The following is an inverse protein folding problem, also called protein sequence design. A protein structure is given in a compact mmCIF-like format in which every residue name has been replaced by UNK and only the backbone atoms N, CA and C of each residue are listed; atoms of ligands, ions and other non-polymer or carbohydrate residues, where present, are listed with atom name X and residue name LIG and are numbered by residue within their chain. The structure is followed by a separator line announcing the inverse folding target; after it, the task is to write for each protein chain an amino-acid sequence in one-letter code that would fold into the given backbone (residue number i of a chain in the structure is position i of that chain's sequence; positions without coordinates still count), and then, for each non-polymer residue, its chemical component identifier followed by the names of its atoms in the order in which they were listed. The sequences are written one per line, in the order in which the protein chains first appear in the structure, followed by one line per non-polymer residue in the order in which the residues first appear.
data_IF_811845325293
#
_entry.id   IF_811845325293
#
_cell.length_a   1.000
_cell.length_b   1.000
_cell.length_c   1.000
_cell.angle_alpha   90.00
_cell.angle_beta   90.00
_cell.angle_gamma   90.00
#
_symmetry.space_group_name_H-M   'P 1'
#
loop_
_entity.id
_entity.type
_entity.pdbx_description
1 polymer ?
#
# COMPACT_ATOMS: atom_id res chain seq x y z
N UNK A 1 15.75 85.60 14.25
CA UNK A 1 15.15 85.00 13.28
C UNK A 1 15.15 83.92 12.99
N UNK A 2 13.85 82.96 14.00
CA UNK A 2 14.08 81.63 14.32
C UNK A 2 13.05 81.29 13.23
N UNK A 3 13.39 79.87 12.95
CA UNK A 3 12.42 78.98 11.60
C UNK A 3 11.78 78.10 11.78
N UNK A 4 10.98 78.01 12.20
CA UNK A 4 9.90 76.62 12.62
C UNK A 4 9.34 75.90 11.80
N UNK A 5 10.54 74.62 12.12
CA UNK A 5 10.01 73.43 10.98
C UNK A 5 8.15 72.39 11.74
N UNK A 6 7.52 72.62 10.86
CA UNK A 6 6.33 71.96 10.64
C UNK A 6 6.50 70.71 11.10
N UNK A 7 6.18 69.99 12.12
CA UNK A 7 6.38 68.63 12.94
C UNK A 7 5.30 67.46 12.07
N UNK A 8 5.85 67.04 10.76
CA UNK A 8 4.70 66.27 9.70
C UNK A 8 4.51 64.94 10.56
N UNK A 9 3.00 64.81 11.31
CA UNK A 9 2.73 63.52 12.54
C UNK A 9 2.20 62.59 11.13
N UNK A 10 3.37 61.43 11.16
CA UNK A 10 3.10 60.30 9.84
C UNK A 10 1.77 59.02 10.99
N UNK A 11 0.61 59.16 10.65
CA UNK A 11 -0.38 58.28 10.72
C UNK A 11 0.20 56.67 10.71
N UNK A 12 0.29 56.38 11.79
CA UNK A 12 0.42 54.65 12.49
C UNK A 12 -0.63 54.05 11.80
N UNK A 13 0.02 53.52 10.57
CA UNK A 13 -1.51 52.26 10.19
C UNK A 13 -1.97 51.30 11.24
N UNK A 14 -2.19 50.89 12.07
CA UNK A 14 -2.38 50.04 12.72
C UNK A 14 -2.84 48.60 11.94
N UNK A 15 -1.94 48.07 11.11
CA UNK A 15 -2.81 47.33 10.41
C UNK A 15 -2.92 45.92 11.36
N UNK A 16 -4.72 45.85 12.28
CA UNK A 16 -5.19 44.59 12.10
C UNK A 16 -5.33 43.69 11.62
N UNK A 17 -4.06 43.04 11.36
CA UNK A 17 -4.18 41.47 10.81
C UNK A 17 -5.73 40.90 11.76
N UNK A 18 -6.26 40.43 10.83
CA UNK A 18 -7.34 39.86 11.27
C UNK A 18 -6.85 38.55 12.13
N UNK A 19 -6.83 38.04 13.02
CA UNK A 19 -6.62 36.64 13.64
C UNK A 19 -7.04 35.52 12.25
N UNK A 20 -5.96 34.77 11.80
CA UNK A 20 -6.26 33.90 10.72
C UNK A 20 -7.49 32.94 11.61
N UNK A 21 -8.17 32.62 11.08
CA UNK A 21 -9.35 31.28 11.49
C UNK A 21 -8.62 30.28 11.65
N UNK A 22 -8.87 29.57 13.32
CA UNK A 22 -8.11 28.50 13.09
C UNK A 22 -9.01 27.34 12.31
N UNK A 23 -8.12 26.28 11.79
CA UNK A 23 -8.63 25.55 10.60
C UNK A 23 -9.73 24.32 11.74
N UNK A 24 -11.49 24.09 10.86
CA UNK A 24 -11.96 23.12 11.77
C UNK A 24 -11.72 21.88 10.86
N UNK A 25 -12.13 20.80 11.41
CA UNK A 25 -11.71 19.67 11.05
C UNK A 25 -12.58 19.40 9.76
N UNK A 26 -13.68 20.29 9.87
CA UNK A 26 -14.56 20.20 8.52
C UNK A 26 -13.83 20.82 7.16
N UNK A 27 -12.97 21.87 7.74
CA UNK A 27 -11.79 22.41 6.53
C UNK A 27 -10.50 21.76 6.46
N UNK A 28 -10.05 21.13 7.27
CA UNK A 28 -9.08 20.21 6.83
C UNK A 28 -9.29 18.90 6.18
N UNK A 29 -10.83 18.20 6.41
CA UNK A 29 -11.36 16.87 5.71
C UNK A 29 -11.75 17.32 4.28
N UNK A 30 -11.95 18.62 3.81
CA UNK A 30 -12.23 18.71 2.48
C UNK A 30 -10.92 18.97 2.01
N UNK A 31 -9.86 19.54 2.33
CA UNK A 31 -8.71 19.69 1.74
C UNK A 31 -8.09 17.98 1.92
N UNK A 32 -7.98 16.98 2.80
CA UNK A 32 -7.95 16.01 2.77
C UNK A 32 -8.41 15.26 1.23
N UNK A 33 -9.63 15.02 1.14
CA UNK A 33 -10.70 14.90 -0.11
C UNK A 33 -10.25 15.60 -1.46
N UNK A 34 -9.52 16.18 -1.36
CA UNK A 34 -9.02 17.30 -2.40
C UNK A 34 -7.80 17.03 -2.52
N UNK A 35 -6.89 15.77 -1.90
CA UNK A 35 -6.04 15.18 -2.15
C UNK A 35 -4.72 16.46 -1.51
N UNK A 36 -5.06 17.52 -0.86
CA UNK A 36 -3.77 18.67 -0.94
C UNK A 36 -3.42 18.11 0.95
N UNK A 37 -2.45 16.74 0.37
CA UNK A 37 -2.10 15.99 1.84
C UNK A 37 -1.51 16.64 2.92
N UNK A 38 -0.52 17.95 1.83
CA UNK A 38 0.57 18.27 2.93
C UNK A 38 -0.46 19.39 3.78
N UNK A 39 -1.32 20.40 2.97
CA UNK A 39 -2.57 21.25 4.12
C UNK A 39 -3.23 21.07 4.82
N UNK A 40 -3.87 19.43 4.45
CA UNK A 40 -4.84 18.79 5.34
C UNK A 40 -4.17 18.30 6.54
N UNK A 41 -2.64 18.44 6.10
CA UNK A 41 -1.65 18.11 7.34
C UNK A 41 -1.53 19.21 8.73
N UNK A 42 -1.31 19.94 7.82
CA UNK A 42 -1.13 21.19 8.87
C UNK A 42 -2.59 21.83 9.20
N UNK A 43 -3.64 21.59 8.43
CA UNK A 43 -4.73 21.74 9.11
C UNK A 43 -5.76 21.14 10.30
N UNK A 44 -4.95 19.53 9.89
CA UNK A 44 -5.30 18.63 10.59
C UNK A 44 -4.32 19.29 12.33
N UNK A 45 -3.35 19.66 12.26
CA UNK A 45 -2.47 19.75 13.35
C UNK A 45 -2.83 21.14 14.41
N UNK A 46 -3.33 22.02 13.33
CA UNK A 46 -4.12 23.11 14.34
C UNK A 46 -5.23 22.59 15.23
N UNK A 47 -6.43 21.84 14.24
CA UNK A 47 -7.01 21.19 14.82
C UNK A 47 -6.97 20.38 16.28
N UNK A 48 -5.67 19.50 16.36
CA UNK A 48 -5.07 19.04 17.12
C UNK A 48 -4.65 19.79 18.57
N UNK A 49 -4.08 21.04 18.17
CA UNK A 49 -3.62 21.80 18.73
C UNK A 49 -4.90 22.64 19.89
N UNK A 50 -5.97 22.78 19.32
CA UNK A 50 -7.17 23.47 19.36
C UNK A 50 -7.73 22.52 20.43
N UNK A 51 -7.92 21.36 20.08
CA UNK A 51 -8.69 19.94 20.77
C UNK A 51 -7.61 18.89 20.48
N UNK A 52 -7.43 18.74 21.49
CA UNK A 52 -6.00 17.73 21.94
C UNK A 52 -7.00 16.07 21.87
N UNK A 53 -8.08 15.93 22.17
CA UNK A 53 -9.06 15.17 22.46
C UNK A 53 -9.69 14.70 20.56
N UNK A 54 -9.65 15.65 19.59
CA UNK A 54 -10.36 15.47 18.42
C UNK A 54 -9.82 13.90 17.42
N UNK A 55 -10.66 12.70 17.96
CA UNK A 55 -10.33 11.47 17.14
C UNK A 55 -10.35 10.95 16.06
N UNK A 56 -11.02 12.77 14.96
CA UNK A 56 -11.09 12.68 13.92
C UNK A 56 -9.80 13.01 13.29
N UNK A 57 -9.26 14.26 13.69
CA UNK A 57 -7.87 14.60 13.28
C UNK A 57 -6.73 13.53 13.90
N UNK A 58 -6.78 13.20 14.21
CA UNK A 58 -5.72 12.23 15.08
C UNK A 58 -5.64 11.23 14.17
N UNK A 59 -6.88 10.52 13.46
CA UNK A 59 -7.37 9.75 12.88
C UNK A 59 -6.63 9.72 11.20
N UNK A 60 -6.90 11.30 11.20
CA UNK A 60 -6.46 11.60 9.73
C UNK A 60 -5.21 11.86 9.84
N UNK A 61 -4.10 12.45 11.32
CA UNK A 61 -3.16 12.38 10.81
C UNK A 61 -2.43 11.01 11.11
N UNK A 62 -2.63 9.96 11.36
CA UNK A 62 -2.45 8.49 11.72
C UNK A 62 -2.35 7.97 9.69
N UNK A 63 -3.52 8.35 9.31
CA UNK A 63 -3.86 7.86 7.75
C UNK A 63 -2.57 8.31 7.13
N UNK A 64 -2.34 9.88 7.06
CA UNK A 64 -1.23 10.63 6.39
C UNK A 64 -0.04 10.45 6.86
N UNK A 65 0.29 9.94 8.09
CA UNK A 65 1.58 9.31 8.73
C UNK A 65 1.80 7.66 7.85
N UNK A 66 0.80 7.10 7.73
CA UNK A 66 0.91 5.95 7.14
C UNK A 66 0.98 5.89 5.47
N UNK A 67 -0.04 6.74 4.83
CA UNK A 67 1.21 7.52 3.34
C UNK A 67 2.18 8.19 3.35
N UNK A 68 2.87 8.56 4.04
CA UNK A 68 4.23 9.02 4.19
C UNK A 68 5.13 8.27 4.62
N UNK A 69 4.88 6.81 4.88
CA UNK A 69 5.86 5.78 5.41
C UNK A 69 6.55 6.15 6.64
N UNK A 70 5.90 6.61 7.82
CA UNK A 70 6.41 7.36 8.98
C UNK A 70 5.23 6.64 10.36
N UNK A 71 5.76 5.13 10.17
CA UNK A 71 5.06 4.35 11.12
C UNK A 71 4.96 4.60 12.30
N UNK A 72 6.07 5.17 12.94
CA UNK A 72 6.13 5.31 14.46
C UNK A 72 5.00 6.94 15.02
N UNK A 73 4.67 7.65 14.12
CA UNK A 73 3.94 8.70 14.11
C UNK A 73 2.86 8.44 13.83
N UNK A 74 2.49 7.05 12.51
CA UNK A 74 1.10 6.82 12.60
C UNK A 74 0.41 6.08 13.95
N UNK A 75 1.20 4.86 14.49
CA UNK A 75 0.91 4.42 15.78
C UNK A 75 0.85 5.05 16.37
N UNK A 76 1.27 6.79 16.95
CA UNK A 76 1.31 7.52 18.22
C UNK A 76 -0.57 8.13 17.72
N UNK A 77 -0.28 8.72 16.56
CA UNK A 77 -1.97 8.62 16.06
C UNK A 77 -3.19 8.46 16.37
N UNK A 78 -2.84 6.88 15.22
CA UNK A 78 -3.76 6.26 15.62
C UNK A 78 -4.10 5.44 17.00
N UNK A 79 -2.86 5.06 17.96
CA UNK A 79 -3.49 4.63 19.10
C UNK A 79 -4.38 5.66 20.44
N UNK A 80 -3.89 7.31 19.77
CA UNK A 80 -4.49 7.95 20.34
C UNK A 80 -6.13 8.20 20.51
N UNK A 81 -6.42 8.15 18.74
CA UNK A 81 -7.87 8.13 18.68
C UNK A 81 -8.88 7.03 19.04
N UNK A 82 -8.43 6.39 19.88
CA UNK A 82 -9.60 5.18 20.39
C UNK A 82 -10.80 5.24 20.68
N UNK A 83 -11.07 6.44 21.57
CA UNK A 83 -11.84 7.37 22.57
C UNK A 83 -13.20 7.47 21.64
N UNK A 84 -12.96 7.31 20.26
CA UNK A 84 -13.95 8.08 19.40
C UNK A 84 -14.46 6.94 18.06
N UNK A 85 -13.62 6.60 17.85
CA UNK A 85 -13.61 5.30 16.95
C UNK A 85 -13.77 3.68 16.67
N UNK A 86 -14.34 3.40 18.42
CA UNK A 86 -14.44 2.67 18.51
C UNK A 86 -14.48 0.77 17.73
N UNK A 87 -15.76 1.51 16.91
CA UNK A 87 -16.30 0.35 16.06
C UNK A 87 -16.21 0.68 14.28
N UNK A 88 -15.18 1.66 14.24
CA UNK A 88 -14.81 2.08 12.64
C UNK A 88 -13.48 0.50 12.07
N UNK A 89 -14.24 -0.44 11.10
CA UNK A 89 -13.39 -1.28 10.50
C UNK A 89 -12.62 -0.31 9.57
N UNK A 90 -12.70 0.76 9.29
CA UNK A 90 -11.65 1.57 8.31
C UNK A 90 -10.17 1.99 9.36
N UNK A 91 -10.63 2.32 10.80
CA UNK A 91 -10.09 2.71 11.72
C UNK A 91 -8.85 1.28 11.99
N UNK A 92 -9.37 0.11 12.36
CA UNK A 92 -8.54 -0.91 12.33
C UNK A 92 -7.44 -1.35 11.54
N UNK A 93 -8.14 -1.04 10.27
CA UNK A 93 -7.37 -1.61 9.31
C UNK A 93 -6.14 -0.65 9.20
N UNK A 94 -6.46 0.59 9.11
CA UNK A 94 -5.00 1.82 9.17
C UNK A 94 -4.35 1.21 10.32
N UNK A 95 -4.76 1.35 11.89
CA UNK A 95 -3.85 0.47 12.44
C UNK A 95 -3.19 -0.73 12.45
N UNK A 96 -3.47 -1.38 11.79
CA UNK A 96 -3.49 -2.93 11.09
C UNK A 96 -1.84 -2.69 10.48
N UNK A 97 -2.07 -1.13 9.25
CA UNK A 97 -1.08 -0.64 7.94
C UNK A 97 0.21 -0.28 9.15
N UNK A 98 -0.17 0.75 9.87
CA UNK A 98 0.71 1.09 10.88
C UNK A 98 1.74 0.82 11.57
N UNK A 99 1.10 -0.63 12.37
CA UNK A 99 1.80 -1.65 13.05
C UNK A 99 2.45 -2.50 11.91
N UNK A 100 2.30 -2.63 10.67
CA UNK A 100 2.95 -3.31 10.23
C UNK A 100 4.20 -2.84 9.73
N UNK A 101 3.58 -1.60 9.39
CA UNK A 101 4.47 -0.71 8.58
C UNK A 101 6.16 -0.22 9.89
N UNK A 102 5.73 -0.30 11.43
CA UNK A 102 6.34 -0.37 12.15
C UNK A 102 6.85 -1.26 12.10
N UNK A 103 6.75 -2.82 12.14
CA UNK A 103 7.19 -4.17 12.62
C UNK A 103 8.35 -4.28 11.73
N UNK A 104 8.47 -3.90 9.89
CA UNK A 104 9.31 -3.93 8.93
C UNK A 104 10.55 -3.04 9.20
N UNK A 105 10.21 -1.96 10.24
CA UNK A 105 11.81 -1.03 10.81
C UNK A 105 11.76 -1.64 12.06
N UNK A 106 11.41 -2.22 12.45
CA UNK A 106 11.66 -3.03 13.85
C UNK A 106 12.84 -3.46 14.15
N UNK A 107 13.69 -3.37 15.56
CA UNK A 107 14.75 -4.62 15.90
C UNK A 107 13.58 -6.03 15.94
N UNK A 108 14.14 -7.31 16.38
CA UNK A 108 13.85 -8.07 16.05
C UNK A 108 12.98 -8.41 17.75
N UNK A 109 12.92 -7.81 18.43
CA UNK A 109 12.67 -8.27 19.91
C UNK A 109 11.18 -7.51 19.95
N UNK A 110 10.72 -5.96 19.30
CA UNK A 110 9.66 -5.31 18.66
C UNK A 110 9.10 -6.03 17.88
N UNK A 111 9.59 -6.46 16.95
CA UNK A 111 8.83 -6.73 15.70
C UNK A 111 8.03 -7.70 15.59
N UNK A 112 8.07 -8.69 16.55
CA UNK A 112 7.68 -9.85 17.21
C UNK A 112 5.88 -9.01 17.55
N UNK A 113 6.40 -8.35 18.66
CA UNK A 113 4.87 -7.77 19.52
C UNK A 113 3.98 -6.68 18.45
N UNK A 114 4.81 -6.02 17.48
CA UNK A 114 4.15 -5.09 16.49
C UNK A 114 3.05 -6.43 15.32
N UNK A 115 3.77 -7.32 14.92
CA UNK A 115 3.31 -8.33 14.28
C UNK A 115 1.79 -8.97 14.96
N UNK A 116 1.68 -9.03 15.84
CA UNK A 116 1.10 -9.48 16.65
C UNK A 116 -0.24 -8.50 17.06
N UNK A 117 0.51 -7.41 17.16
CA UNK A 117 -0.80 -5.90 17.18
C UNK A 117 -1.48 -5.78 15.76
N UNK A 118 -0.50 -6.38 14.58
CA UNK A 118 -1.13 -6.29 13.23
C UNK A 118 -2.10 -7.08 12.79
N UNK A 119 -1.75 -8.03 13.61
CA UNK A 119 -3.01 -9.13 13.28
C UNK A 119 -4.16 -9.09 13.56
N UNK A 120 -4.09 -8.78 15.01
CA UNK A 120 -5.34 -7.97 15.87
C UNK A 120 -6.28 -7.07 15.39
N UNK A 121 -5.42 -5.84 14.94
CA UNK A 121 -5.83 -4.72 14.11
C UNK A 121 -6.58 -5.08 12.92
N UNK A 122 -6.04 -5.86 12.29
CA UNK A 122 -6.68 -6.34 10.69
C UNK A 122 -7.95 -7.39 11.29
N UNK A 123 -7.95 -8.55 12.26
CA UNK A 123 -8.83 -9.51 12.54
C UNK A 123 -10.04 -8.51 13.41
N UNK A 124 -9.44 -7.28 14.00
CA UNK A 124 -11.18 -6.06 14.29
C UNK A 124 -11.68 -5.58 13.18
N UNK A 125 -10.79 -5.26 12.46
CA UNK A 125 -11.63 -4.75 11.19
C UNK A 125 -12.35 -5.58 10.22
N UNK A 126 -11.84 -6.95 10.23
CA UNK A 126 -12.80 -7.74 9.22
C UNK A 126 -14.01 -8.73 10.35
N UNK A 127 -14.12 -8.17 11.83
CA UNK A 127 -14.79 -8.79 12.68
C UNK A 127 -15.80 -7.65 12.59
N UNK A 128 -15.70 -5.96 12.55
CA UNK A 128 -16.57 -4.93 12.73
C UNK A 128 -17.16 -4.61 11.04
N UNK A 129 -16.29 -5.08 10.17
CA UNK A 129 -17.20 -5.38 8.46
C UNK A 129 -16.56 -6.40 8.14
N UNK A 130 -17.54 -7.28 8.02
CA UNK A 130 -17.05 -8.74 7.53
C UNK A 130 -17.35 -8.52 5.84
N UNK A 131 -17.96 -7.56 5.12
CA UNK A 131 -18.25 -7.30 4.01
C UNK A 131 -16.89 -6.58 3.42
N UNK A 132 -15.89 -6.39 4.34
CA UNK A 132 -14.73 -5.42 4.15
C UNK A 132 -14.08 -6.37 3.11
N UNK A 133 -13.73 -6.00 1.61
CA UNK A 133 -12.63 -6.75 1.30
C UNK A 133 -11.39 -6.20 1.24
N UNK A 134 -10.97 -4.91 1.44
CA UNK A 134 -9.95 -4.74 1.53
C UNK A 134 -9.32 -5.24 3.10
N UNK A 135 -10.08 -5.29 4.35
CA UNK A 135 -9.51 -5.71 5.19
C UNK A 135 -9.51 -6.93 5.19
N UNK A 136 -10.57 -7.53 4.71
CA UNK A 136 -9.96 -9.44 4.49
C UNK A 136 -8.69 -9.14 3.82
N UNK A 137 -8.44 -8.56 2.77
CA UNK A 137 -6.94 -8.89 2.08
C UNK A 137 -6.08 -8.64 2.71
N UNK A 138 -5.98 -7.61 3.69
CA UNK A 138 -4.69 -6.97 4.24
C UNK A 138 -4.48 -8.44 5.12
N UNK A 139 -5.63 -9.00 5.82
CA UNK A 139 -5.23 -9.91 7.17
C UNK A 139 -4.78 -11.38 5.96
N UNK A 140 -5.73 -11.36 4.85
CA UNK A 140 -4.97 -12.60 3.93
C UNK A 140 -3.24 -12.12 3.57
N UNK A 141 -2.89 -11.15 3.37
CA UNK A 141 -1.55 -11.06 3.11
C UNK A 141 -0.79 -11.10 4.49
N UNK A 142 -1.22 -10.68 5.63
CA UNK A 142 -0.56 -10.84 7.01
C UNK A 142 -0.09 -12.66 7.16
N UNK A 143 -1.29 -13.26 6.69
CA UNK A 143 -1.06 -14.57 7.35
C UNK A 143 -0.24 -15.28 6.44
N UNK A 144 -0.64 -15.15 5.09
CA UNK A 144 0.43 -15.37 3.88
C UNK A 144 2.29 -15.20 4.37
N UNK A 145 2.30 -13.62 4.69
CA UNK A 145 3.54 -13.31 4.89
C UNK A 145 4.20 -13.63 6.22
N UNK A 146 3.38 -13.06 7.50
CA UNK A 146 3.92 -13.53 8.74
C UNK A 146 4.35 -14.85 8.80
N UNK A 147 5.83 -15.55 9.87
CA UNK A 147 5.72 -16.52 10.37
C UNK A 147 5.11 -17.05 11.60
N UNK A 148 4.57 -18.39 11.68
CA UNK A 148 4.01 -18.65 12.19
C UNK A 148 4.10 -18.41 13.47
N UNK A 149 4.84 -18.08 14.55
CA UNK A 149 5.31 -17.62 15.78
C UNK A 149 4.75 -16.04 15.75
N UNK A 150 4.55 -15.72 15.02
CA UNK A 150 3.43 -14.51 14.44
C UNK A 150 2.12 -14.60 14.36
N UNK A 151 2.02 -15.96 14.40
CA UNK A 151 0.47 -15.92 14.06
C UNK A 151 -0.04 -16.50 12.21
N UNK A 152 1.02 -16.25 11.48
CA UNK A 152 0.92 -16.17 10.50
C UNK A 152 0.80 -18.03 9.99
N UNK A 153 0.28 -17.96 8.31
CA UNK A 153 -0.36 -19.62 8.09
C UNK A 153 -0.76 -19.71 7.00
N UNK A 154 -0.44 -20.45 5.63
CA UNK A 154 -1.39 -20.46 5.09
C UNK A 154 -2.47 -20.98 4.97
N UNK A 155 -3.29 -22.04 5.61
CA UNK A 155 -4.15 -22.22 5.53
C UNK A 155 -5.05 -20.92 6.70
N UNK A 156 -5.11 -20.10 7.54
CA UNK A 156 -5.60 -19.10 7.93
C UNK A 156 -5.42 -18.39 6.32
N UNK A 157 -4.55 -18.16 5.62
CA UNK A 157 -4.61 -16.91 4.75
C UNK A 157 -5.40 -17.70 3.36
N UNK A 158 -5.66 -19.32 3.39
CA UNK A 158 -6.91 -19.76 2.12
C UNK A 158 -8.26 -19.55 2.94
N UNK A 159 -8.39 -19.38 4.05
CA UNK A 159 -9.43 -19.09 4.69
C UNK A 159 -10.25 -17.77 4.13
N UNK A 160 -9.02 -16.83 4.22
CA UNK A 160 -9.37 -15.35 3.91
C UNK A 160 -9.69 -15.13 2.53
N UNK A 161 -9.22 -15.94 2.27
CA UNK A 161 -8.88 -16.07 0.37
C UNK A 161 -10.19 -16.53 -0.28
N UNK A 162 -10.94 -17.77 0.72
CA UNK A 162 -11.96 -18.42 0.02
C UNK A 162 -13.34 -17.22 0.53
N UNK A 163 -12.99 -16.37 1.49
CA UNK A 163 -14.34 -15.27 2.10
C UNK A 163 -14.13 -14.33 1.14
N UNK A 164 -12.93 -13.68 0.74
CA UNK A 164 -12.72 -12.67 -0.82
C UNK A 164 -13.65 -13.10 -1.84
N UNK A 165 -13.18 -14.08 -1.74
CA UNK A 165 -14.01 -15.17 -3.36
C UNK A 165 -15.00 -15.13 -3.46
N UNK A 166 -15.84 -15.09 -2.31
CA UNK A 166 -17.83 -14.75 -1.98
C UNK A 166 -18.12 -13.63 -2.64
N UNK A 167 -16.99 -12.41 -2.05
CA UNK A 167 -17.72 -11.12 -2.32
C UNK A 167 -16.89 -10.81 -3.70
N UNK A 168 -16.15 -11.11 -3.98
CA UNK A 168 -14.99 -10.24 -5.22
C UNK A 168 -14.21 -11.66 -5.67
N UNK A 169 -15.02 -12.48 -6.70
CA UNK A 169 -14.27 -13.92 -7.37
C UNK A 169 -13.27 -13.95 -7.86
N UNK A 170 -12.86 -12.40 -8.46
CA UNK A 170 -11.33 -12.08 -9.31
C UNK A 170 -10.74 -12.33 -8.54
N UNK A 171 -10.65 -11.20 -7.23
CA UNK A 171 -9.49 -11.04 -6.07
C UNK A 171 -9.10 -12.32 -5.69
N UNK A 172 -10.56 -12.59 -4.64
CA UNK A 172 -10.32 -13.99 -4.20
C UNK A 172 -9.53 -15.06 -5.07
N UNK A 173 -9.77 -15.38 -6.30
CA UNK A 173 -9.09 -16.69 -6.80
C UNK A 173 -8.15 -16.18 -7.29
N UNK A 174 -7.29 -14.92 -7.54
CA UNK A 174 -6.26 -14.12 -7.45
C UNK A 174 -5.55 -14.58 -6.15
N UNK A 175 -5.70 -14.46 -5.07
CA UNK A 175 -5.29 -14.92 -3.95
C UNK A 175 -5.35 -16.21 -3.67
N UNK A 176 -6.14 -17.53 -4.42
CA UNK A 176 -6.15 -18.44 -3.61
C UNK A 176 -4.48 -19.16 -4.72
N UNK A 177 -4.49 -18.68 -5.88
CA UNK A 177 -3.67 -18.86 -7.03
C UNK A 177 -2.31 -18.16 -6.11
N UNK A 178 -2.30 -16.98 -5.76
CA UNK A 178 -0.73 -16.62 -4.88
C UNK A 178 -0.55 -17.92 -3.89
N UNK A 179 -1.61 -18.34 -3.26
CA UNK A 179 -1.19 -19.17 -2.59
C UNK A 179 -0.72 -20.66 -3.17
N UNK A 180 -1.56 -21.06 -3.91
CA UNK A 180 -0.65 -22.15 -4.57
C UNK A 180 0.82 -21.90 -5.12
N UNK A 181 1.29 -20.96 -5.60
CA UNK A 181 2.54 -20.38 -6.11
C UNK A 181 3.46 -20.31 -4.63
N UNK A 182 2.87 -19.64 -3.54
CA UNK A 182 3.68 -19.99 -2.29
C UNK A 182 3.72 -21.39 -1.86
N UNK A 183 3.23 -22.46 -2.30
CA UNK A 183 2.87 -23.89 -1.61
C UNK A 183 4.15 -24.62 -2.90
N UNK A 184 4.61 -23.93 -3.66
CA UNK A 184 4.87 -24.49 -5.17
C UNK A 184 3.72 -25.73 -5.91
N UNK A 185 2.72 -25.58 -6.07
CA UNK A 185 1.75 -26.06 -6.52
C UNK A 185 1.43 -25.17 -7.60
N UNK A 186 2.59 -25.25 -8.53
CA UNK A 186 2.25 -24.56 -9.68
C UNK A 186 1.19 -25.11 -11.00
N UNK A 187 1.36 -26.40 -11.35
CA UNK A 187 0.12 -26.54 -12.01
C UNK A 187 -1.65 -26.36 -11.88
N UNK A 188 -1.56 -26.59 -10.53
CA UNK A 188 -2.71 -25.66 -9.53
C UNK A 188 -2.92 -24.05 -9.93
N UNK A 189 -1.71 -23.60 -9.28
CA UNK A 189 -1.87 -21.81 -10.08
C UNK A 189 -2.36 -21.62 -11.53
N UNK A 190 -1.55 -22.81 -12.57
CA UNK A 190 -2.05 -22.19 -13.36
C UNK A 190 -3.23 -22.45 -13.72
N UNK A 191 -3.91 -23.93 -13.78
CA UNK A 191 -5.55 -24.03 -13.74
C UNK A 191 -6.46 -23.08 -13.33
N UNK A 192 -5.93 -22.44 -12.29
CA UNK A 192 -7.20 -21.64 -11.62
C UNK A 192 -6.83 -20.39 -12.39
N UNK A 193 -5.15 -19.83 -12.92
CA UNK A 193 -5.39 -18.45 -13.88
C UNK A 193 -5.93 -19.06 -15.23
N UNK A 194 -5.50 -19.72 -15.44
CA UNK A 194 -6.12 -20.27 -17.01
C UNK A 194 -7.85 -20.12 -16.92
N UNK A 195 -8.13 -21.00 -15.85
CA UNK A 195 -10.03 -20.47 -15.96
C UNK A 195 -9.87 -18.58 -15.58
N UNK A 196 -9.43 -18.43 -14.73
CA UNK A 196 -10.23 -16.87 -13.80
C UNK A 196 -9.36 -16.39 -15.79
N UNK A 197 -8.49 -16.19 -16.41
CA UNK A 197 -8.38 -15.70 -17.45
C UNK A 197 -9.34 -15.99 -18.90
N UNK A 198 -9.52 -17.09 -18.57
CA UNK A 198 -10.98 -17.09 -19.47
C UNK A 198 -11.88 -16.35 -19.03
N UNK A 199 -12.48 -16.61 -18.22
CA UNK A 199 -13.61 -16.06 -17.62
C UNK A 199 -13.42 -14.62 -17.49
N UNK A 200 -12.64 -13.89 -17.29
CA UNK A 200 -12.26 -12.68 -16.90
C UNK A 200 -10.95 -12.18 -18.23
N UNK A 201 -10.94 -11.67 -19.31
CA UNK A 201 -10.14 -11.86 -20.22
C UNK A 201 -9.31 -9.85 -20.31
N UNK A 202 -9.94 -8.98 -19.28
CA UNK A 202 -9.64 -8.03 -19.41
C UNK A 202 -8.87 -7.73 -17.89
N UNK A 203 -8.88 -8.90 -17.52
CA UNK A 203 -8.07 -9.24 -15.91
C UNK A 203 -6.38 -8.94 -15.59
N UNK A 204 -6.11 -7.91 -15.56
CA UNK A 204 -4.77 -7.55 -15.93
C UNK A 204 -3.82 -8.45 -15.00
N UNK A 205 -4.27 -7.98 -13.34
CA UNK A 205 -3.62 -9.30 -12.50
C UNK A 205 -3.94 -10.34 -12.85
N UNK A 206 -4.77 -11.68 -13.42
CA UNK A 206 -4.58 -12.71 -14.07
C UNK A 206 -3.59 -12.35 -14.63
N UNK A 207 -3.26 -12.00 -15.66
CA UNK A 207 -2.21 -11.76 -16.66
C UNK A 207 -0.60 -11.89 -15.74
N UNK A 208 -0.56 -11.09 -14.80
CA UNK A 208 0.71 -10.06 -14.48
C UNK A 208 1.15 -11.75 -13.35
N UNK A 209 0.19 -12.12 -12.23
CA UNK A 209 0.26 -13.34 -11.64
C UNK A 209 0.64 -14.72 -12.45
N UNK A 210 0.08 -15.08 -14.26
CA UNK A 210 0.51 -16.37 -14.38
C UNK A 210 1.96 -15.88 -14.99
N UNK A 211 1.95 -14.68 -15.69
CA UNK A 211 3.55 -14.64 -15.81
C UNK A 211 4.42 -14.73 -14.90
N UNK A 212 4.40 -14.07 -13.84
CA UNK A 212 4.74 -14.28 -12.43
C UNK A 212 5.10 -15.70 -12.04
N UNK A 213 3.98 -16.48 -11.71
CA UNK A 213 4.24 -18.20 -12.17
C UNK A 213 5.49 -18.78 -12.72
N UNK A 214 5.12 -18.66 -14.24
CA UNK A 214 5.81 -18.80 -14.77
C UNK A 214 7.65 -18.40 -15.11
N UNK A 215 7.71 -16.77 -14.27
CA UNK A 215 9.07 -16.75 -13.99
C UNK A 215 9.42 -17.58 -13.04
N UNK A 216 8.74 -17.98 -11.92
CA UNK A 216 8.88 -18.29 -10.59
C UNK A 216 9.67 -19.99 -11.07
N UNK A 217 9.14 -21.01 -11.69
CA UNK A 217 9.01 -21.93 -12.13
C UNK A 217 9.65 -22.62 -12.77
N UNK A 218 9.92 -21.64 -13.90
CA UNK A 218 10.33 -22.08 -15.21
C UNK A 218 9.33 -23.00 -16.41
N UNK A 219 8.41 -23.24 -15.93
CA UNK A 219 7.43 -23.63 -16.95
C UNK A 219 6.54 -22.69 -17.38
N UNK A 220 6.15 -22.96 -18.40
CA UNK A 220 4.89 -22.39 -19.44
C UNK A 220 5.22 -21.21 -19.89
N UNK A 221 6.56 -21.03 -20.04
CA UNK A 221 7.81 -19.81 -20.45
C UNK A 221 6.87 -19.17 -21.65
N UNK A 222 6.58 -19.24 -22.55
CA UNK A 222 6.06 -18.92 -23.37
C UNK A 222 4.66 -17.88 -23.16
N UNK A 223 3.57 -19.14 -22.84
CA UNK A 223 2.63 -18.34 -22.17
C UNK A 223 2.75 -17.54 -21.14
N UNK A 224 3.90 -17.06 -20.29
CA UNK A 224 4.17 -16.36 -19.66
C UNK A 224 4.78 -15.24 -19.56
N UNK A 225 5.12 -14.93 -21.05
CA UNK A 225 5.78 -14.40 -21.58
C UNK A 225 4.72 -13.13 -22.38
N UNK A 226 4.03 -13.93 -22.56
CA UNK A 226 2.81 -13.35 -23.95
C UNK A 226 1.86 -12.68 -22.56
N UNK A 227 1.43 -13.27 -21.49
CA UNK A 227 0.56 -12.37 -20.37
C UNK A 227 1.57 -11.47 -20.06
N UNK A 228 2.60 -11.38 -19.87
CA UNK A 228 3.08 -10.13 -19.25
C UNK A 228 3.32 -8.99 -20.21
N UNK A 229 3.31 -9.42 -21.51
CA UNK A 229 3.35 -8.73 -22.80
C UNK A 229 2.05 -7.68 -22.99
N UNK A 230 0.83 -8.57 -23.08
CA UNK A 230 -0.42 -8.46 -22.71
C UNK A 230 -0.61 -7.27 -21.20
N UNK A 231 -0.05 -7.26 -20.90
CA UNK A 231 -0.10 -6.55 -19.32
C UNK A 231 0.75 -5.54 -19.28
N UNK A 232 1.97 -5.44 -19.89
CA UNK A 232 2.55 -4.23 -20.14
C UNK A 232 1.84 -2.75 -21.60
N UNK A 233 1.09 -3.78 -22.03
CA UNK A 233 0.36 -2.58 -22.69
C UNK A 233 -0.63 -1.81 -22.63
N UNK A 234 -0.80 -2.10 -20.84
CA UNK A 234 -2.29 -1.18 -20.26
C UNK A 234 -1.57 -0.39 -19.67
N UNK A 235 -2.27 0.23 -19.01
CA UNK A 235 -1.88 1.03 -17.58
C UNK A 235 -2.53 0.73 -16.31
N UNK A 236 -1.77 0.07 -15.66
CA UNK A 236 -2.10 -0.26 -14.16
C UNK A 236 -2.38 0.71 -13.39
N UNK A 237 -3.96 0.65 -12.74
CA UNK A 237 -3.53 1.30 -11.65
C UNK A 237 -3.14 1.55 -10.29
N UNK A 238 -2.96 2.16 -9.01
CA UNK A 238 -2.58 1.76 -8.12
C UNK A 238 -2.42 0.95 -6.91
N UNK A 239 -3.55 0.02 -7.08
CA UNK A 239 -3.55 -1.13 -6.88
C UNK A 239 -2.81 -2.67 -7.45
N UNK A 240 -2.61 -2.12 -8.67
CA UNK A 240 -1.88 -3.66 -9.55
C UNK A 240 -0.62 -3.04 -9.90
N UNK A 241 0.20 -4.90 -10.07
CA UNK A 241 1.73 -4.43 -9.83
C UNK A 241 2.31 -3.51 -11.14
N UNK A 242 3.15 -2.69 -10.29
CA UNK A 242 3.95 -1.51 -11.27
C UNK A 242 4.68 -2.18 -12.67
N UNK A 243 4.31 -1.55 -13.65
CA UNK A 243 5.00 -2.07 -14.92
C UNK A 243 6.46 -2.64 -14.98
N UNK A 244 7.55 -1.93 -13.82
CA UNK A 244 8.70 -2.41 -13.48
C UNK A 244 8.63 -3.78 -13.14
N UNK A 245 7.95 -4.16 -12.31
CA UNK A 245 8.07 -5.45 -11.80
C UNK A 245 7.51 -6.28 -12.95
N UNK A 246 6.68 -6.08 -14.32
CA UNK A 246 6.34 -7.04 -15.10
C UNK A 246 7.40 -6.95 -15.96
N UNK A 247 8.29 -5.97 -16.36
CA UNK A 247 9.37 -5.83 -16.91
C UNK A 247 10.62 -6.78 -16.29
N UNK A 248 10.64 -6.79 -15.30
CA UNK A 248 11.19 -7.34 -13.86
C UNK A 248 11.43 -9.46 -14.71
N UNK A 249 9.91 -9.42 -14.07
CA UNK A 249 9.33 -10.90 -14.68
C UNK A 249 9.53 -11.47 -15.96
N UNK A 250 9.29 -10.44 -17.07
CA UNK A 250 9.64 -11.12 -18.43
C UNK A 250 11.09 -11.43 -18.95
N UNK A 251 12.07 -10.29 -18.14
CA UNK A 251 12.93 -10.44 -18.42
C UNK A 251 13.78 -12.02 -17.26
N UNK A 252 13.16 -11.89 -16.69
CA UNK A 252 13.31 -13.54 -15.62
C UNK A 252 12.72 -14.77 -16.76
N UNK A 253 11.91 -14.47 -17.32
CA UNK A 253 11.28 -15.62 -18.11
C UNK A 253 12.15 -15.62 -19.82
N UNK A 254 12.62 -14.77 -20.16
CA UNK A 254 13.44 -14.72 -21.12
C UNK A 254 14.70 -14.54 -21.09
N UNK A 255 15.41 -14.61 -19.79
CA UNK A 255 16.92 -15.51 -19.54
C UNK A 255 16.98 -17.09 -19.31
N UNK A 256 15.68 -17.89 -18.50
CA UNK A 256 15.45 -19.14 -18.70
C UNK A 256 15.10 -19.15 -20.09
N UNK A 257 14.49 -18.80 -20.96
CA UNK A 257 14.18 -19.31 -22.45
C UNK A 257 16.02 -19.03 -23.19
N UNK A 258 16.73 -18.57 -22.96
CA UNK A 258 18.11 -18.45 -23.58
C UNK A 258 18.52 -17.05 -23.69
N UNK A 259 17.35 -16.42 -24.50
CA UNK A 259 17.19 -15.26 -24.89
C UNK A 259 17.90 -14.19 -23.80
N UNK A 260 19.44 -13.79 -23.83
CA UNK A 260 19.83 -13.13 -23.14
C UNK A 260 19.82 -11.32 -23.25
N UNK A 261 19.59 -11.10 -24.99
CA UNK A 261 19.70 -9.55 -25.28
C UNK A 261 18.01 -9.23 -24.83
N UNK A 262 17.05 -9.99 -25.17
CA UNK A 262 16.04 -9.48 -25.08
C UNK A 262 15.33 -9.45 -23.32
N UNK A 263 16.13 -10.24 -22.32
CA UNK A 263 16.32 -10.38 -20.82
C UNK A 263 17.17 -8.95 -20.26
N UNK A 264 18.21 -8.48 -20.95
CA UNK A 264 18.77 -7.16 -20.89
C UNK A 264 17.93 -5.95 -21.12
N UNK A 265 17.17 -5.89 -22.44
CA UNK A 265 16.14 -5.27 -22.53
C UNK A 265 15.28 -4.75 -21.64
N UNK A 266 14.32 -5.80 -20.69
CA UNK A 266 13.87 -6.06 -19.95
C UNK A 266 14.11 -5.20 -18.75
N UNK A 267 15.18 -5.96 -18.30
CA UNK A 267 16.26 -5.47 -17.33
C UNK A 267 16.17 -3.82 -17.17
N UNK A 268 16.72 -3.21 -18.45
CA UNK A 268 16.61 -2.14 -18.41
C UNK A 268 15.86 -1.05 -18.33
N UNK A 269 14.38 -1.61 -19.02
CA UNK A 269 13.20 -0.87 -18.79
C UNK A 269 12.58 -1.27 -17.40
N UNK A 270 13.03 -2.20 -16.66
CA UNK A 270 11.89 -1.84 -15.43
C UNK A 270 13.53 -1.36 -14.44
N UNK A 271 14.64 -0.75 -14.84
CA UNK A 271 15.62 -0.11 -13.59
C UNK A 271 15.25 1.34 -14.62
N UNK A 272 14.79 1.66 -15.55
CA UNK A 272 14.11 2.85 -15.84
C UNK A 272 12.89 3.10 -14.81
N UNK A 273 12.55 2.46 -14.62
CA UNK A 273 11.40 3.06 -13.82
C UNK A 273 11.62 2.32 -12.42
N UNK A 274 12.30 1.81 -11.99
CA UNK A 274 12.52 1.61 -10.34
C UNK A 274 14.32 1.66 -10.42
N UNK A 275 15.04 2.66 -10.59
CA UNK A 275 16.31 2.12 -10.49
C UNK A 275 16.98 1.82 -9.22
N UNK A 276 16.23 2.16 -7.93
CA UNK A 276 17.10 1.33 -6.73
C UNK A 276 16.79 -0.06 -6.17
N UNK A 277 15.69 -0.58 -6.79
CA UNK A 277 15.31 -2.32 -6.64
C UNK A 277 16.62 -3.16 -6.82
N UNK A 278 17.15 -3.97 -5.81
CA UNK A 278 18.52 -4.52 -5.94
C UNK A 278 18.29 -6.02 -6.43
N UNK A 279 17.83 -6.43 -6.74
CA UNK A 279 17.45 -7.76 -7.26
C UNK A 279 17.31 -7.54 -8.75
N UNK A 280 16.64 -5.99 -9.07
CA UNK A 280 16.98 -5.65 -10.73
C UNK A 280 18.22 -5.22 -10.88
N UNK A 281 19.26 -4.42 -10.30
CA UNK A 281 20.41 -4.55 -10.38
C UNK A 281 21.63 -5.54 -10.19
N UNK A 282 21.15 -6.26 -9.56
CA UNK A 282 21.75 -7.86 -9.64
C UNK A 282 21.38 -8.42 -11.01
N UNK A 283 20.11 -8.35 -11.19
CA UNK A 283 20.21 -9.12 -12.69
C UNK A 283 20.83 -8.02 -13.86
N UNK A 284 20.68 -7.44 -14.21
CA UNK A 284 21.38 -6.50 -15.01
C UNK A 284 22.47 -6.58 -14.98
N UNK A 285 23.43 -6.71 -13.74
CA UNK A 285 25.24 -6.89 -13.65
C UNK A 285 25.23 -8.37 -14.13
N UNK A 286 24.50 -9.22 -13.64
CA UNK A 286 24.80 -10.58 -14.62
C UNK A 286 25.08 -10.88 -15.78
N UNK A 287 23.98 -10.24 -16.31
CA UNK A 287 23.99 -9.98 -18.03
C UNK A 287 24.61 -9.04 -18.85
N UNK A 288 25.72 -8.38 -17.78
CA UNK A 288 26.47 -7.13 -18.98
C UNK A 288 27.89 -8.71 -19.01
#
# INVERSE_FOLDING_TARGET
MARHLPLILLPFVLSCASPARAATTADAEELYRAKRYVEAQTAFEQVIAAEPTNANAAYHLGELAVMRGAPEEAVKWLESAPALVPKSARYFHELGDAYGLSAEKAGLFSKLGLARKCETAYAQAVALDPEDVEARYALFTYYRQAPAIAGGGLEKARAQALEIRKRDEVRGTLALAELSVAEHKFDEAFATLDDLRRRHPESLAASYQFGRAAAMCGQRLDQGAAALRQYLTATPDENQPPLWAAHWRLGQILEKMGDKPGARVEYAAALKLNPTQPQLLEAAQRLK
#
